data_IF_680583782268
#
_entry.id   IF_680583782268
#
_cell.length_a   1.000
_cell.length_b   1.000
_cell.length_c   1.000
_cell.angle_alpha   90.00
_cell.angle_beta   90.00
_cell.angle_gamma   90.00
#
_symmetry.space_group_name_H-M   'P 1'
#
loop_
_entity.id
_entity.type
_entity.pdbx_description
1 polymer ?
#
# COMPACT_ATOMS: atom_id res chain seq x y z
N UNK A 1 5.37 -13.87 -1.37
CA UNK A 1 6.28 -14.31 -2.68
C UNK A 1 6.39 -12.37 -3.33
N UNK A 2 5.81 -12.23 -3.76
CA UNK A 2 5.97 -10.77 -4.40
C UNK A 2 6.94 -9.51 -3.20
N UNK A 3 6.44 -9.99 -2.14
CA UNK A 3 6.91 -8.67 -0.84
C UNK A 3 8.42 -9.04 -0.77
N UNK A 4 8.67 -10.17 -0.51
CA UNK A 4 9.98 -10.87 -0.69
C UNK A 4 10.55 -10.43 -1.71
N UNK A 5 10.51 -10.58 -2.82
CA UNK A 5 10.97 -10.21 -4.22
C UNK A 5 11.10 -8.77 -4.27
N UNK A 6 10.23 -7.61 -3.83
CA UNK A 6 10.26 -6.59 -3.41
C UNK A 6 11.52 -6.37 -2.89
N UNK A 7 12.03 -6.87 -1.24
CA UNK A 7 13.27 -6.31 -0.97
C UNK A 7 14.31 -7.06 -1.26
N UNK A 8 14.33 -8.21 -1.71
CA UNK A 8 15.62 -8.94 -2.52
C UNK A 8 16.10 -7.86 -3.76
N UNK A 9 15.43 -7.26 -4.46
CA UNK A 9 15.66 -5.95 -5.45
C UNK A 9 16.50 -5.01 -4.26
N UNK A 10 16.15 -5.05 -3.56
CA UNK A 10 17.16 -3.40 -2.46
C UNK A 10 18.43 -3.59 -2.77
N UNK A 11 18.77 -5.07 -2.38
CA UNK A 11 20.31 -5.17 -3.17
C UNK A 11 20.77 -5.13 -4.75
N UNK A 12 20.10 -4.73 -5.49
CA UNK A 12 19.88 -4.27 -7.13
C UNK A 12 20.44 -2.69 -6.99
N UNK A 13 20.03 -1.83 -5.82
CA UNK A 13 19.93 -0.67 -5.31
C UNK A 13 18.90 -0.23 -6.42
N UNK A 14 19.27 1.37 -7.11
CA UNK A 14 18.42 2.22 -8.34
C UNK A 14 18.33 1.42 -8.80
N UNK A 15 18.96 1.00 -9.62
CA UNK A 15 18.36 0.14 -11.08
C UNK A 15 17.61 -0.89 -10.47
N UNK A 16 16.79 -0.95 -9.83
CA UNK A 16 15.67 -2.01 -9.80
C UNK A 16 14.52 -1.50 -9.54
N UNK A 17 14.53 0.12 -9.97
CA UNK A 17 13.29 0.67 -8.93
C UNK A 17 12.04 0.67 -10.15
N UNK A 18 12.51 0.04 -11.40
CA UNK A 18 11.30 0.00 -12.09
C UNK A 18 10.49 -1.49 -12.24
N UNK A 19 11.66 -2.47 -11.75
CA UNK A 19 10.97 -4.11 -11.42
C UNK A 19 10.17 -3.80 -10.30
N UNK A 20 11.02 -3.09 -9.19
CA UNK A 20 10.01 -2.71 -8.20
C UNK A 20 8.61 -2.25 -8.11
N UNK A 21 8.61 -0.94 -9.15
CA UNK A 21 6.88 -0.70 -9.70
C UNK A 21 6.04 -1.71 -10.14
N UNK A 22 6.90 -2.50 -11.42
CA UNK A 22 6.23 -3.55 -11.68
C UNK A 22 5.48 -4.80 -10.64
N UNK A 23 6.46 -5.16 -10.27
CA UNK A 23 6.04 -6.20 -8.48
C UNK A 23 5.13 -5.19 -7.92
N UNK A 24 4.91 -4.03 -7.87
CA UNK A 24 3.98 -3.75 -6.83
C UNK A 24 2.78 -3.35 -7.57
N UNK A 25 2.72 -3.47 -8.66
CA UNK A 25 1.55 -3.49 -9.80
C UNK A 25 0.83 -5.05 -9.64
N UNK A 26 1.30 -5.84 -10.18
CA UNK A 26 1.65 -7.01 -9.85
C UNK A 26 0.78 -7.45 -8.62
N UNK A 27 1.25 -7.44 -7.83
CA UNK A 27 0.66 -7.47 -6.71
C UNK A 27 -0.49 -7.06 -6.01
N UNK A 28 -0.64 -5.88 -6.47
CA UNK A 28 -1.55 -5.06 -6.27
C UNK A 28 -2.82 -5.94 -6.95
N UNK A 29 -2.60 -6.17 -8.57
CA UNK A 29 -3.91 -6.44 -9.52
C UNK A 29 -3.90 -7.89 -8.57
N UNK A 30 -3.09 -8.67 -8.15
CA UNK A 30 -3.74 -10.44 -7.78
C UNK A 30 -4.54 -9.97 -6.23
N UNK A 31 -4.15 -9.28 -5.76
CA UNK A 31 -4.99 -9.09 -4.43
C UNK A 31 -6.30 -8.27 -4.92
N UNK A 32 -6.22 -7.48 -5.85
CA UNK A 32 -7.54 -7.08 -6.31
C UNK A 32 -8.51 -8.45 -6.56
N UNK A 33 -7.63 -9.13 -7.65
CA UNK A 33 -8.40 -10.11 -8.57
C UNK A 33 -8.72 -11.57 -7.45
N UNK A 34 -8.34 -11.05 -6.59
CA UNK A 34 -8.28 -12.25 -5.29
C UNK A 34 -9.88 -12.07 -4.50
N UNK A 35 -9.46 -10.71 -4.14
CA UNK A 35 -10.73 -10.02 -3.37
C UNK A 35 -11.67 -10.08 -4.43
N UNK A 36 -11.88 -10.03 -5.55
CA UNK A 36 -13.04 -10.21 -6.29
C UNK A 36 -13.49 -11.70 -6.54
N UNK A 37 -13.30 -12.57 -7.20
CA UNK A 37 -12.85 -13.87 -6.59
C UNK A 37 -13.93 -14.28 -5.52
N UNK A 38 -13.08 -13.90 -4.34
CA UNK A 38 -13.45 -14.01 -2.99
C UNK A 38 -15.13 -14.02 -2.74
N UNK A 39 -15.09 -12.90 -3.22
CA UNK A 39 -16.33 -11.71 -2.64
C UNK A 39 -17.76 -12.36 -3.89
N UNK A 40 -17.30 -12.87 -5.08
CA UNK A 40 -18.30 -13.70 -6.03
C UNK A 40 -18.75 -15.27 -5.58
N UNK A 41 -17.74 -15.99 -4.52
CA UNK A 41 -17.84 -17.44 -4.11
C UNK A 41 -18.33 -17.23 -2.84
N UNK A 42 -17.59 -16.42 -1.91
CA UNK A 42 -18.48 -16.87 -0.36
C UNK A 42 -18.38 -15.14 0.05
N UNK A 43 -19.84 -15.62 0.61
CA UNK A 43 -20.77 -14.73 0.97
C UNK A 43 -20.67 -13.96 2.43
N UNK A 44 -19.67 -14.56 3.51
CA UNK A 44 -18.90 -13.83 4.42
C UNK A 44 -18.08 -13.35 4.87
N UNK A 45 -18.29 -11.91 4.80
CA UNK A 45 -17.43 -11.07 4.34
C UNK A 45 -16.42 -10.33 5.22
N UNK A 46 -16.38 -11.26 6.40
CA UNK A 46 -15.59 -10.26 7.79
C UNK A 46 -14.12 -11.04 7.72
N UNK A 47 -13.61 -12.15 7.00
CA UNK A 47 -12.81 -13.00 7.52
C UNK A 47 -11.54 -12.51 6.16
N UNK A 48 -11.91 -12.16 5.27
CA UNK A 48 -11.54 -12.03 3.60
C UNK A 48 -10.69 -10.57 4.20
N UNK A 49 -11.99 -9.75 4.27
CA UNK A 49 -11.19 -8.06 4.70
C UNK A 49 -10.28 -8.28 5.94
N UNK A 50 -10.13 -8.67 6.57
CA UNK A 50 -8.86 -9.02 7.58
C UNK A 50 -7.84 -9.24 6.39
N UNK A 51 -7.73 -10.43 5.91
CA UNK A 51 -6.66 -11.01 5.49
C UNK A 51 -6.29 -9.90 4.23
N UNK A 52 -6.99 -9.14 3.22
CA UNK A 52 -6.40 -8.35 2.52
C UNK A 52 -5.95 -7.14 3.04
N UNK A 53 -6.58 -6.85 3.95
CA UNK A 53 -5.57 -5.54 4.74
C UNK A 53 -4.36 -5.86 4.86
N UNK A 54 -4.02 -6.88 5.65
CA UNK A 54 -2.62 -7.85 5.99
C UNK A 54 -1.84 -8.09 4.68
N UNK A 55 -2.12 -8.11 3.57
CA UNK A 55 -1.57 -8.37 2.95
C UNK A 55 -0.48 -6.67 1.88
N UNK A 56 -1.98 -5.60 1.98
CA UNK A 56 -1.45 -4.29 1.52
C UNK A 56 -0.13 -3.84 2.39
N UNK A 57 -0.61 -3.87 3.72
CA UNK A 57 0.80 -3.65 4.60
C UNK A 57 1.80 -4.57 4.56
N UNK A 58 2.02 -5.44 4.43
CA UNK A 58 3.06 -6.10 3.71
C UNK A 58 3.75 -5.85 2.47
N UNK A 59 2.87 -5.48 1.80
CA UNK A 59 3.24 -4.81 0.56
C UNK A 59 3.80 -3.61 0.43
N UNK A 60 3.29 -2.92 1.26
CA UNK A 60 3.66 -1.57 1.41
C UNK A 60 5.04 -1.34 1.87
N UNK A 61 4.89 -2.62 3.01
CA UNK A 61 6.30 -2.36 4.46
C UNK A 61 7.87 -2.82 3.41
N UNK A 62 7.32 -3.80 2.26
CA UNK A 62 7.92 -4.07 1.24
C UNK A 62 8.77 -3.03 0.34
N UNK A 63 7.80 -2.68 0.04
CA UNK A 63 7.97 -1.50 -0.67
C UNK A 63 9.30 -0.08 -0.29
N UNK A 64 8.68 0.09 1.23
CA UNK A 64 9.74 1.01 2.30
C UNK A 64 10.95 0.30 2.15
N UNK A 65 10.91 -0.85 2.57
CA UNK A 65 12.32 -1.46 2.71
C UNK A 65 13.00 -1.44 1.66
N UNK A 66 12.67 -1.96 0.01
CA UNK A 66 13.46 -1.50 -0.91
C UNK A 66 14.04 0.06 -1.11
N UNK A 67 13.10 1.00 -0.70
CA UNK A 67 13.34 2.64 -1.32
C UNK A 67 14.65 2.58 0.10
N UNK A 68 14.40 2.15 1.19
CA UNK A 68 15.65 2.36 2.26
C UNK A 68 16.83 1.64 1.62
N UNK A 69 16.85 0.29 1.33
CA UNK A 69 17.92 -0.12 0.66
C UNK A 69 18.69 0.21 -0.44
N UNK A 70 17.95 0.94 -1.36
CA UNK A 70 18.36 1.38 -2.19
C UNK A 70 18.66 2.82 -2.44
N UNK A 71 18.72 4.05 -0.97
CA UNK A 71 19.32 4.58 -0.66
C UNK A 71 18.43 5.96 -0.99
N UNK A 72 17.23 5.51 -1.54
CA UNK A 72 16.02 6.46 -1.95
C UNK A 72 15.51 7.58 -0.70
N UNK A 73 15.87 6.73 0.59
CA UNK A 73 15.08 7.32 1.41
C UNK A 73 15.98 7.10 2.91
N UNK A 74 16.42 8.00 3.70
CA UNK A 74 17.19 7.50 4.55
C UNK A 74 17.23 6.70 5.96
N UNK A 75 17.41 5.56 5.98
CA UNK A 75 16.86 5.18 7.24
C UNK A 75 16.27 5.70 8.78
N UNK A 76 17.24 6.55 9.01
CA UNK A 76 16.41 7.07 10.19
C UNK A 76 15.36 7.92 10.03
N UNK A 77 14.74 8.74 9.30
CA UNK A 77 13.54 9.18 8.85
C UNK A 77 12.86 8.27 8.95
N UNK A 78 12.86 6.89 8.30
CA UNK A 78 11.47 5.78 7.53
C UNK A 78 11.48 5.33 9.26
N UNK A 79 12.67 4.92 10.07
CA UNK A 79 12.70 4.37 11.33
C UNK A 79 12.02 5.14 12.15
N UNK A 80 12.11 6.29 12.63
CA UNK A 80 11.34 7.34 13.41
C UNK A 80 10.15 7.03 12.54
N UNK A 81 9.42 7.43 11.25
CA UNK A 81 8.17 7.56 10.42
C UNK A 81 7.73 6.19 11.25
N UNK A 82 7.81 4.80 11.04
CA UNK A 82 7.55 3.40 11.33
C UNK A 82 6.97 3.66 13.09
N UNK A 83 8.07 3.84 13.65
CA UNK A 83 8.04 3.60 15.71
C UNK A 83 6.93 4.81 15.57
N UNK A 84 6.85 5.75 15.14
CA UNK A 84 5.71 7.11 15.56
C UNK A 84 4.61 6.47 14.67
N UNK A 85 4.44 5.80 13.76
CA UNK A 85 3.05 5.24 12.93
C UNK A 85 2.62 3.86 14.08
N UNK A 86 3.66 2.86 14.24
CA UNK A 86 3.64 1.62 15.13
C UNK A 86 2.69 2.39 17.05
N UNK A 87 3.48 3.35 17.61
CA UNK A 87 2.75 3.70 18.35
C UNK A 87 1.11 4.59 18.68
N UNK A 88 0.84 5.10 17.52
CA UNK A 88 -0.21 5.16 16.95
C UNK A 88 -1.41 4.58 16.61
N UNK A 89 -1.45 3.45 15.92
CA UNK A 89 -2.12 2.40 15.39
C UNK A 89 -2.22 1.36 16.57
N UNK A 90 -1.16 0.99 17.88
CA UNK A 90 -1.78 0.32 18.95
C UNK A 90 -2.36 1.43 19.96
N UNK A 91 -2.30 2.75 19.71
CA UNK A 91 -2.74 3.16 21.24
C UNK A 91 -4.30 3.86 20.28
N UNK A 92 -4.30 4.68 19.30
CA UNK A 92 -6.00 4.57 18.62
C UNK A 92 -6.54 2.73 18.40
N UNK A 93 -6.39 1.80 17.82
CA UNK A 93 -6.58 0.51 17.52
C UNK A 93 -7.69 0.86 16.11
N UNK A 94 -7.23 2.49 15.63
CA UNK A 94 -8.56 1.95 14.37
C UNK A 94 -8.16 1.97 13.39
N UNK A 95 -9.21 1.41 12.43
CA UNK A 95 -8.47 0.92 10.68
C UNK A 95 -8.59 2.21 10.21
N UNK A 96 -8.84 3.65 10.74
CA UNK A 96 -9.09 4.85 9.83
C UNK A 96 -7.39 5.73 10.13
N UNK A 97 -6.69 5.31 11.60
CA UNK A 97 -5.59 5.64 11.42
C UNK A 97 -4.23 4.70 11.13
N UNK A 98 -4.86 3.55 11.03
CA UNK A 98 -3.51 2.63 10.02
C UNK A 98 -3.51 3.21 8.59
N UNK A 99 -4.79 3.24 8.10
CA UNK A 99 -5.16 3.62 6.51
C UNK A 99 -3.94 4.97 6.32
N UNK A 100 -4.19 5.76 7.08
CA UNK A 100 -4.10 7.09 7.03
C UNK A 100 -2.60 7.57 7.14
N UNK A 101 -2.18 6.27 8.04
CA UNK A 101 -0.53 6.45 8.42
C UNK A 101 -0.18 5.57 7.42
N UNK A 102 -0.71 4.71 6.65
CA UNK A 102 -0.04 3.42 5.38
C UNK A 102 -0.34 4.46 4.37
N UNK A 103 -1.04 4.99 4.21
CA UNK A 103 -1.03 6.29 2.57
C UNK A 103 0.10 6.73 2.34
N UNK A 104 0.91 7.95 3.14
CA UNK A 104 2.08 8.46 2.41
C UNK A 104 3.11 7.09 2.30
N UNK A 105 3.31 5.93 2.80
CA UNK A 105 4.55 5.15 2.77
C UNK A 105 4.06 4.25 0.95
N UNK A 106 2.70 4.27 1.07
CA UNK A 106 1.81 3.25 -0.41
C UNK A 106 2.35 4.84 -1.42
N UNK A 107 2.12 5.75 -1.19
CA UNK A 107 2.56 6.62 -2.63
C UNK A 107 3.94 7.15 -2.76
N UNK A 108 4.85 6.99 -1.93
CA UNK A 108 6.37 7.45 -2.20
C UNK A 108 6.83 6.58 -3.04
N UNK A 109 6.64 5.14 -3.21
CA UNK A 109 7.35 4.52 -4.20
C UNK A 109 6.71 5.06 -6.13
N UNK A 110 5.93 5.71 -5.84
CA UNK A 110 5.66 6.49 -7.14
C UNK A 110 6.32 7.70 -6.64
N UNK A 111 5.93 8.48 -5.91
CA UNK A 111 7.03 9.95 -6.04
C UNK A 111 8.56 9.89 -6.28
N UNK A 112 9.04 8.66 -5.71
CA UNK A 112 10.14 8.47 -6.32
C UNK A 112 10.80 7.95 -7.23
N UNK A 113 9.51 7.70 -8.05
CA UNK A 113 9.69 6.76 -9.60
C UNK A 113 9.55 8.10 -10.12
N UNK A 114 8.46 8.74 -10.31
CA UNK A 114 8.03 10.11 -10.83
C UNK A 114 9.79 11.29 -11.17
N UNK A 115 10.47 10.87 -10.23
CA UNK A 115 12.31 11.87 -10.38
C UNK A 115 12.86 11.25 -10.88
N UNK A 116 13.02 9.40 -10.82
CA UNK A 116 14.51 8.68 -11.01
C UNK A 116 13.85 7.92 -12.58
N UNK A 117 12.56 7.54 -12.63
CA UNK A 117 12.17 6.54 -13.47
C UNK A 117 10.76 6.86 -13.92
N UNK A 118 10.36 8.14 -14.86
CA UNK A 118 9.25 8.88 -15.47
C UNK A 118 8.41 8.06 -16.02
N UNK A 119 9.07 7.01 -17.57
CA UNK A 119 8.03 5.89 -17.88
C UNK A 119 7.43 5.14 -16.87
N UNK A 120 8.15 4.60 -15.75
CA UNK A 120 7.27 3.58 -14.56
C UNK A 120 6.30 4.18 -13.55
N UNK A 121 6.89 5.49 -13.38
CA UNK A 121 5.60 6.27 -12.77
C UNK A 121 4.58 6.68 -13.53
N UNK A 122 4.96 6.90 -14.83
CA UNK A 122 3.71 7.08 -16.08
C UNK A 122 2.86 5.60 -16.00
N UNK A 123 3.45 4.38 -16.23
CA UNK A 123 2.63 3.45 -16.26
C UNK A 123 1.82 3.00 -14.89
N UNK A 124 2.50 3.51 -13.67
CA UNK A 124 2.14 3.44 -12.66
C UNK A 124 0.57 4.30 -12.51
N UNK A 125 1.27 5.09 -12.77
CA UNK A 125 -0.61 6.66 -12.75
C UNK A 125 -1.64 6.10 -14.16
N UNK A 126 -0.92 5.53 -14.75
CA UNK A 126 -2.12 4.74 -15.68
C UNK A 126 -2.77 3.26 -15.79
N UNK A 127 -1.76 2.74 -14.59
CA UNK A 127 -2.90 1.69 -14.03
C UNK A 127 -3.53 1.66 -12.77
N UNK A 128 -2.78 2.39 -12.18
CA UNK A 128 -3.80 3.12 -10.67
C UNK A 128 -4.90 3.86 -11.02
N UNK A 129 -5.09 4.33 -11.60
CA UNK A 129 -6.45 5.32 -12.81
C UNK A 129 -7.60 4.18 -13.15
N UNK A 130 -7.01 3.50 -13.82
CA UNK A 130 -7.76 1.83 -14.77
C UNK A 130 -8.01 1.38 -13.66
N UNK A 131 -7.39 1.03 -12.25
CA UNK A 131 -8.16 -0.25 -11.45
C UNK A 131 -8.69 0.55 -10.79
N UNK A 132 -8.89 2.08 -10.26
CA UNK A 132 -9.45 2.77 -9.46
C UNK A 132 -11.08 3.24 -10.63
N UNK A 133 -11.29 3.19 -12.12
CA UNK A 133 -12.45 3.19 -12.83
C UNK A 133 -12.76 2.06 -12.74
N UNK A 134 -12.19 1.25 -13.03
CA UNK A 134 -13.08 -0.37 -12.48
C UNK A 134 -13.20 -1.08 -11.63
N UNK A 135 -12.87 -0.55 -10.11
CA UNK A 135 -13.15 -1.02 -8.88
C UNK A 135 -13.99 0.48 -7.99
N UNK A 136 -14.71 1.12 -8.52
CA UNK A 136 -14.99 2.92 -8.35
C UNK A 136 -16.37 2.13 -7.26
N UNK A 137 -17.15 1.36 -7.19
CA UNK A 137 -17.47 1.17 -6.25
C UNK A 137 -17.06 1.01 -4.83
N UNK A 138 -16.14 0.08 -5.20
CA UNK A 138 -15.58 -0.03 -3.84
C UNK A 138 -14.71 0.87 -3.30
N UNK A 139 -13.68 1.45 -4.48
CA UNK A 139 -13.18 3.20 -3.98
C UNK A 139 -13.97 3.65 -2.73
N UNK A 140 -15.45 4.02 -3.86
CA UNK A 140 -16.61 5.19 -2.71
C UNK A 140 -16.46 4.01 -1.25
N UNK A 141 -17.05 2.68 -1.29
CA UNK A 141 -17.51 2.20 0.12
C UNK A 141 -15.88 2.34 0.88
N UNK A 142 -15.16 1.79 0.45
CA UNK A 142 -13.49 2.46 1.26
C UNK A 142 -13.36 3.44 1.66
N UNK A 143 -13.70 4.89 1.30
CA UNK A 143 -13.86 6.13 1.61
C UNK A 143 -15.26 6.17 2.43
N UNK A 144 -16.21 5.82 2.38
CA UNK A 144 -16.88 5.93 3.27
C UNK A 144 -16.93 5.54 4.77
N UNK A 145 -16.50 4.42 4.69
CA UNK A 145 -15.78 3.64 6.06
C UNK A 145 -15.14 4.41 6.89
N UNK A 146 -13.72 5.03 5.92
CA UNK A 146 -13.23 5.87 6.66
C UNK A 146 -13.61 7.14 6.90
N UNK A 147 -14.37 7.90 6.23
CA UNK A 147 -15.09 9.15 7.04
C UNK A 147 -16.21 8.54 8.08
N UNK A 148 -16.83 7.84 8.05
CA UNK A 148 -17.35 7.17 9.16
C UNK A 148 -16.62 7.01 10.71
N UNK A 149 -15.73 5.70 10.13
CA UNK A 149 -15.10 5.95 11.65
C UNK A 149 -13.50 6.62 11.90
N UNK A 150 -13.56 8.41 10.70
CA UNK A 150 -12.51 9.06 11.31
C UNK A 150 -13.91 9.53 12.55
N UNK A 151 -15.09 9.95 12.27
CA UNK A 151 -16.40 10.64 12.60
C UNK A 151 -16.61 9.72 14.33
N UNK A 152 -16.42 8.78 14.42
CA UNK A 152 -15.82 7.50 15.71
C UNK A 152 -15.04 8.30 16.25
N UNK A 153 -13.68 8.06 16.01
CA UNK A 153 -12.94 8.90 16.87
C UNK A 153 -13.03 10.25 17.38
N UNK A 154 -13.57 11.20 16.73
CA UNK A 154 -13.89 12.44 17.43
C UNK A 154 -14.82 12.78 18.02
N UNK A 155 -15.62 11.58 18.42
CA UNK A 155 -16.70 11.74 19.64
C UNK A 155 -16.46 10.79 20.75
N UNK A 156 -15.05 10.22 21.32
CA UNK A 156 -14.72 9.97 22.16
C UNK A 156 -13.45 10.93 22.97
#
# INVERSE_FOLDING_TARGET
MIAVGIILLGIKGSDALELVILFTMIGWTTDILDGRIARRYYKEATWVGEREFVFDVILIFSGLCYLVMAGFVPFLPAAVYLASAAVFIIYFRSKSVTMSLAFPLAVLPFVVAYFNAPWAALLYAIWTVTVLLIDWQRFKGVVLEFIENAKAIQKH
#
